data_IF_736276433902
#
_entry.id   IF_736276433902
#
_cell.length_a   1.000
_cell.length_b   1.000
_cell.length_c   1.000
_cell.angle_alpha   90.00
_cell.angle_beta   90.00
_cell.angle_gamma   90.00
#
_symmetry.space_group_name_H-M   'P 1'
#
loop_
_entity.id
_entity.type
_entity.pdbx_description
1 polymer ?
#
# COMPACT_ATOMS: atom_id res chain seq x y z
N UNK A 1 -1.66 15.05 28.18
CA UNK A 1 -3.42 14.68 27.17
C UNK A 1 -2.70 15.25 26.20
N UNK A 2 -2.93 13.92 25.32
CA UNK A 2 -2.03 14.17 23.65
C UNK A 2 -3.36 15.37 23.22
N UNK A 3 -3.04 16.66 22.72
CA UNK A 3 -4.14 17.58 22.78
C UNK A 3 -4.33 16.80 20.77
N UNK A 4 -5.60 16.39 21.00
CA UNK A 4 -6.35 16.24 19.41
C UNK A 4 -6.79 17.15 19.18
N UNK A 5 -5.51 17.32 17.63
CA UNK A 5 -5.87 17.85 16.68
C UNK A 5 -7.43 17.97 16.09
N UNK A 6 -8.18 18.34 16.33
CA UNK A 6 -9.26 18.83 15.80
C UNK A 6 -9.74 19.39 14.08
N UNK A 7 -10.36 18.62 13.25
CA UNK A 7 -10.13 19.34 11.82
C UNK A 7 -11.25 19.14 10.75
N UNK A 8 -11.89 20.06 10.45
CA UNK A 8 -13.05 20.11 9.49
C UNK A 8 -11.96 19.37 8.43
N UNK A 9 -12.95 18.59 7.54
CA UNK A 9 -12.61 18.47 6.40
C UNK A 9 -13.54 18.85 4.97
N UNK A 10 -12.67 19.31 3.66
CA UNK A 10 -13.27 19.72 2.79
C UNK A 10 -13.37 19.28 1.69
N UNK A 11 -14.77 18.59 1.11
CA UNK A 11 -14.69 17.78 0.01
C UNK A 11 -15.58 18.59 -0.94
N UNK A 12 -15.42 18.32 -2.18
CA UNK A 12 -15.99 18.86 -3.87
C UNK A 12 -16.38 17.24 -3.84
N UNK A 13 -17.49 17.65 -4.63
CA UNK A 13 -17.81 16.23 -5.35
C UNK A 13 -18.95 16.53 -6.73
N UNK A 14 -18.93 16.29 -7.91
CA UNK A 14 -19.33 16.37 -9.42
C UNK A 14 -21.25 16.73 -9.10
N UNK A 15 -21.17 14.83 -8.16
CA UNK A 15 -22.97 14.34 -7.90
C UNK A 15 -22.32 13.91 -6.50
N UNK A 16 -23.76 13.22 -5.71
CA UNK A 16 -23.61 13.14 -4.20
C UNK A 16 -22.72 11.39 -4.46
N UNK A 17 -22.06 11.19 -5.32
CA UNK A 17 -22.18 9.79 -5.29
C UNK A 17 -20.82 9.52 -4.64
N UNK A 18 -19.40 9.89 -4.29
CA UNK A 18 -18.47 10.09 -3.87
C UNK A 18 -18.09 9.86 -2.52
N UNK A 19 -19.02 9.30 -1.94
CA UNK A 19 -18.92 9.04 -0.11
C UNK A 19 -17.50 7.80 -0.03
N UNK A 20 -17.02 7.45 -0.63
CA UNK A 20 -15.92 6.36 -1.13
C UNK A 20 -14.29 7.41 -0.59
N UNK A 21 -13.97 8.19 -1.67
CA UNK A 21 -13.08 9.48 -1.47
C UNK A 21 -13.20 9.96 -0.17
N UNK A 22 -13.89 10.60 0.05
CA UNK A 22 -14.96 10.81 1.55
C UNK A 22 -13.99 10.07 2.62
N UNK A 23 -14.37 8.79 2.81
CA UNK A 23 -14.16 8.06 4.30
C UNK A 23 -12.57 7.28 3.95
N UNK A 24 -12.30 7.55 2.70
CA UNK A 24 -10.82 7.21 2.84
C UNK A 24 -10.04 8.45 3.33
N UNK A 25 -10.30 9.37 2.96
CA UNK A 25 -9.75 10.69 3.01
C UNK A 25 -9.83 10.67 5.28
N UNK A 26 -10.93 10.74 5.19
CA UNK A 26 -11.12 10.84 6.96
C UNK A 26 -10.40 9.45 7.34
N UNK A 27 -10.05 8.17 7.08
CA UNK A 27 -9.79 7.86 7.27
C UNK A 27 -7.66 8.09 7.23
N UNK A 28 -7.38 8.20 6.24
CA UNK A 28 -6.05 8.94 6.04
C UNK A 28 -5.78 10.31 7.28
N UNK A 29 -6.58 11.03 7.49
CA UNK A 29 -6.82 12.00 8.46
C UNK A 29 -6.43 11.42 9.93
N UNK A 30 -7.40 10.27 10.31
CA UNK A 30 -7.21 10.08 11.50
C UNK A 30 -5.97 9.46 11.91
N UNK A 31 -5.58 8.74 10.72
CA UNK A 31 -4.20 8.15 10.47
C UNK A 31 -2.83 9.10 11.17
N UNK A 32 -2.91 10.29 10.37
CA UNK A 32 -2.38 11.53 10.59
C UNK A 32 -2.39 12.21 12.10
N UNK A 33 -3.54 11.64 12.70
CA UNK A 33 -3.36 12.08 14.30
C UNK A 33 -4.24 13.37 14.42
N UNK A 34 -5.00 13.20 13.40
CA UNK A 34 -6.25 14.53 13.23
C UNK A 34 -7.60 13.59 13.49
N UNK A 35 -8.26 14.81 14.50
CA UNK A 35 -9.78 14.42 15.10
C UNK A 35 -10.54 15.14 14.14
N UNK A 36 -11.30 13.92 12.66
CA UNK A 36 -12.62 14.68 12.34
C UNK A 36 -13.86 15.01 12.90
N UNK A 37 -13.97 16.32 13.10
CA UNK A 37 -15.20 16.75 13.93
C UNK A 37 -16.53 17.07 13.17
N UNK A 38 -16.04 17.76 12.08
CA UNK A 38 -17.03 18.09 10.57
C UNK A 38 -16.51 17.80 9.44
N UNK A 39 -17.28 18.34 8.15
CA UNK A 39 -17.60 17.93 7.14
C UNK A 39 -18.30 18.68 6.16
N UNK A 40 -17.64 20.16 5.35
CA UNK A 40 -18.03 20.61 4.63
C UNK A 40 -17.86 20.04 3.23
N UNK A 41 -18.98 19.94 2.17
CA UNK A 41 -19.33 19.57 1.06
C UNK A 41 -19.86 21.23 0.25
N UNK A 42 -19.72 21.05 -0.80
CA UNK A 42 -20.03 21.69 -2.10
C UNK A 42 -19.78 20.81 -3.73
N UNK A 43 -21.26 21.27 -3.79
CA UNK A 43 -21.05 20.51 -5.56
C UNK A 43 -20.43 21.41 -6.54
N UNK A 44 -19.13 20.92 -6.86
CA UNK A 44 -18.88 21.97 -7.68
C UNK A 44 -18.21 21.28 -8.76
N UNK A 45 -17.97 21.08 -10.74
CA UNK A 45 -17.59 21.01 -11.62
C UNK A 45 -16.63 20.74 -11.39
N UNK A 46 -15.44 22.08 -11.04
CA UNK A 46 -14.26 22.46 -10.77
C UNK A 46 -13.79 23.40 -9.14
N UNK A 47 -12.85 22.32 -8.66
CA UNK A 47 -12.34 23.63 -7.99
C UNK A 47 -12.29 25.06 -8.13
N UNK A 48 -12.87 25.81 -7.09
CA UNK A 48 -12.53 27.48 -7.31
C UNK A 48 -11.12 27.78 -7.01
N UNK A 49 -10.62 28.40 -8.50
CA UNK A 49 -9.09 29.06 -8.82
C UNK A 49 -8.31 29.65 -6.82
N UNK A 50 -8.99 30.12 -6.65
CA UNK A 50 -8.77 30.94 -5.47
C UNK A 50 -8.84 30.28 -3.88
N UNK A 51 -9.95 29.93 -3.20
CA UNK A 51 -10.55 29.44 -2.28
C UNK A 51 -10.78 27.94 -2.30
N UNK A 52 -10.97 27.11 -3.46
CA UNK A 52 -11.23 25.40 -3.53
C UNK A 52 -12.76 25.30 -3.35
N UNK A 53 -13.37 26.24 -2.68
CA UNK A 53 -15.18 26.19 -2.09
C UNK A 53 -14.95 27.55 -3.21
N UNK A 54 -16.46 27.66 -3.50
CA UNK A 54 -17.19 29.20 -3.92
C UNK A 54 -16.72 29.94 -2.89
N UNK A 55 -16.81 31.24 -3.11
CA UNK A 55 -16.68 32.45 -2.21
C UNK A 55 -17.77 32.57 -1.27
N UNK A 56 -19.12 32.47 -1.21
CA UNK A 56 -20.11 32.17 -0.63
C UNK A 56 -20.14 31.04 0.54
N UNK A 57 -19.60 30.10 -0.04
CA UNK A 57 -19.15 28.62 0.92
C UNK A 57 -18.46 28.73 1.86
N UNK A 58 -17.31 30.04 1.21
CA UNK A 58 -15.92 29.26 2.34
C UNK A 58 -16.07 31.19 3.44
N UNK A 59 -16.97 31.85 3.31
CA UNK A 59 -17.77 32.87 4.20
C UNK A 59 -18.64 32.30 5.20
N UNK A 60 -19.86 31.44 4.46
CA UNK A 60 -20.46 30.74 5.59
C UNK A 60 -19.73 29.60 6.56
N UNK A 61 -18.19 29.27 6.15
CA UNK A 61 -17.60 28.33 6.80
C UNK A 61 -17.14 28.52 7.80
N UNK A 62 -16.23 30.19 7.93
CA UNK A 62 -16.06 31.13 8.62
C UNK A 62 -16.89 31.59 9.74
N UNK A 63 -17.86 32.00 9.44
CA UNK A 63 -19.18 31.99 10.60
C UNK A 63 -18.96 31.05 11.37
N UNK A 64 -19.03 29.42 10.75
CA UNK A 64 -19.47 28.68 11.54
C UNK A 64 -18.60 28.30 12.56
N UNK A 65 -16.82 28.92 11.95
CA UNK A 65 -15.38 28.60 12.73
C UNK A 65 -15.69 29.24 14.41
N UNK A 66 -16.18 30.62 13.78
CA UNK A 66 -15.90 31.70 14.56
C UNK A 66 -17.18 31.45 16.02
N UNK A 67 -18.55 31.36 15.24
CA UNK A 67 -19.27 30.36 16.06
C UNK A 67 -18.97 29.31 17.35
N UNK A 68 -17.96 28.59 17.02
CA UNK A 68 -17.60 27.40 17.71
C UNK A 68 -16.47 28.04 18.67
N UNK A 69 -15.26 29.04 18.19
CA UNK A 69 -14.88 29.68 19.01
C UNK A 69 -15.15 30.51 19.98
N UNK A 70 -16.15 30.92 19.87
CA UNK A 70 -17.37 32.23 20.52
C UNK A 70 -17.78 30.87 21.83
N UNK A 71 -18.36 29.86 21.41
CA UNK A 71 -19.14 28.76 22.29
C UNK A 71 -18.86 27.32 22.62
N UNK A 72 -17.24 27.26 23.22
CA UNK A 72 -16.35 26.34 23.27
C UNK A 72 -17.55 25.33 23.91
N UNK A 73 -18.20 25.44 24.69
CA UNK A 73 -18.70 24.17 25.62
C UNK A 73 -19.78 23.56 24.85
N UNK A 74 -20.66 23.98 23.39
CA UNK A 74 -21.53 23.40 22.78
C UNK A 74 -21.04 22.97 22.27
N UNK A 75 -19.82 23.26 21.02
CA UNK A 75 -19.11 22.20 20.32
C UNK A 75 -17.32 22.47 20.20
N UNK A 76 -16.82 21.39 19.77
CA UNK A 76 -15.55 21.66 20.10
C UNK A 76 -15.02 22.59 18.81
N UNK A 77 -13.62 23.42 19.59
CA UNK A 77 -13.16 24.50 17.68
C UNK A 77 -12.50 23.62 17.36
N UNK A 78 -12.86 23.88 15.90
CA UNK A 78 -11.50 23.63 14.10
C UNK A 78 -10.63 23.92 14.54
N UNK A 79 -9.26 23.57 14.49
CA UNK A 79 -7.66 23.84 14.90
C UNK A 79 -6.88 23.58 13.16
N UNK A 80 -7.66 22.96 12.17
CA UNK A 80 -7.34 22.41 11.33
C UNK A 80 -8.31 22.45 10.21
N UNK A 81 -8.24 22.52 9.03
CA UNK A 81 -8.47 22.44 8.10
C UNK A 81 -8.15 21.38 6.87
N UNK A 82 -8.68 20.26 6.06
CA UNK A 82 -8.24 19.54 5.86
C UNK A 82 -8.80 19.44 4.14
N UNK A 83 -7.92 19.38 3.32
CA UNK A 83 -8.69 19.44 2.06
C UNK A 83 -8.79 18.18 1.17
N UNK A 84 -9.37 17.39 0.75
CA UNK A 84 -9.54 16.28 0.03
C UNK A 84 -8.94 15.95 -1.28
N UNK A 85 -8.09 17.11 -1.69
CA UNK A 85 -7.38 17.25 -2.80
C UNK A 85 -6.21 17.67 -2.71
N UNK A 86 -5.10 18.43 -3.71
CA UNK A 86 -3.92 18.76 -3.55
C UNK A 86 -4.38 20.00 -4.20
N UNK A 87 -4.13 21.12 -3.22
CA UNK A 87 -4.48 22.72 -4.05
C UNK A 87 -3.47 23.46 -4.00
N UNK A 88 -3.40 24.29 -4.63
CA UNK A 88 -2.40 25.55 -5.13
C UNK A 88 -1.37 26.17 -4.05
N UNK A 89 -0.44 26.38 -3.85
CA UNK A 89 0.11 27.36 -2.73
C UNK A 89 -1.27 28.86 -2.47
N UNK A 90 -1.70 29.19 -3.90
CA UNK A 90 -2.76 30.57 -3.49
C UNK A 90 -4.21 30.07 -2.79
N UNK A 91 -4.71 29.09 -3.46
CA UNK A 91 -5.59 28.78 -2.50
C UNK A 91 -5.18 28.38 -0.96
N UNK A 92 -4.16 28.04 -0.69
CA UNK A 92 -3.64 27.47 0.57
C UNK A 92 -4.17 28.79 1.33
N UNK A 93 -2.82 29.48 0.66
CA UNK A 93 -2.98 30.94 1.56
C UNK A 93 -4.18 31.74 1.57
N UNK A 94 -4.90 31.63 0.52
CA UNK A 94 -6.63 32.45 0.56
C UNK A 94 -7.30 32.11 1.49
N UNK A 95 -6.93 30.70 1.78
CA UNK A 95 -8.15 30.25 2.62
C UNK A 95 -7.47 30.03 3.77
N UNK A 96 -6.52 29.92 4.50
CA UNK A 96 -5.57 30.29 5.71
C UNK A 96 -5.58 32.13 6.13
N UNK A 97 -5.81 33.18 5.05
CA UNK A 97 -6.18 33.97 5.63
C UNK A 97 -7.74 35.01 5.64
N UNK A 98 -8.99 33.63 5.06
CA UNK A 98 -10.22 33.73 5.29
C UNK A 98 -10.12 33.18 6.24
N UNK A 99 -10.11 32.15 6.73
CA UNK A 99 -10.52 31.32 7.55
C UNK A 99 -9.22 31.36 8.95
N UNK A 100 -8.44 31.73 9.07
CA UNK A 100 -7.68 32.19 10.69
C UNK A 100 -6.97 30.73 10.68
N UNK A 101 -7.07 29.41 9.94
CA UNK A 101 -6.98 28.00 10.72
C UNK A 101 -5.57 27.79 9.82
N UNK A 102 -4.54 26.58 9.58
CA UNK A 102 -4.02 26.24 8.94
C UNK A 102 -4.30 25.08 8.06
N UNK A 103 -4.44 25.21 6.83
CA UNK A 103 -4.67 24.33 5.66
C UNK A 103 -4.10 23.22 5.14
N UNK A 104 -4.27 22.35 4.99
CA UNK A 104 -3.65 20.62 4.85
C UNK A 104 -4.12 20.26 3.87
N UNK A 105 -3.16 19.84 2.82
CA UNK A 105 -3.99 19.04 1.72
C UNK A 105 -4.15 17.56 2.07
N UNK A 106 -4.61 16.80 1.07
CA UNK A 106 -4.74 14.93 0.83
C UNK A 106 -2.70 14.67 0.80
N UNK A 107 -2.07 15.64 -0.09
CA UNK A 107 -0.73 15.04 -0.35
C UNK A 107 0.03 15.08 0.92
N UNK A 108 -0.02 16.42 1.53
CA UNK A 108 0.67 16.60 2.84
C UNK A 108 0.22 15.72 3.82
N UNK A 109 -0.72 15.40 4.37
CA UNK A 109 -1.56 14.25 4.72
C UNK A 109 -0.69 12.74 4.83
N UNK A 110 -0.88 12.13 3.08
CA UNK A 110 -0.13 11.29 2.70
C UNK A 110 1.47 11.34 3.56
N UNK A 111 2.14 12.63 3.14
CA UNK A 111 3.65 12.76 3.10
C UNK A 111 3.66 12.64 4.62
N UNK A 112 2.56 13.31 5.29
CA UNK A 112 2.78 13.16 7.49
C UNK A 112 3.00 11.58 7.69
N UNK A 113 1.82 10.99 7.27
CA UNK A 113 1.67 9.53 7.39
C UNK A 113 3.29 8.45 7.03
N UNK A 114 3.53 8.73 5.85
CA UNK A 114 4.85 8.16 5.70
C UNK A 114 6.15 8.75 6.28
N UNK A 115 6.08 9.81 6.70
CA UNK A 115 7.09 10.49 7.56
C UNK A 115 7.18 9.60 9.08
N UNK A 116 6.09 9.48 9.87
CA UNK A 116 5.73 8.88 11.20
C UNK A 116 6.05 7.10 10.56
N UNK A 117 5.78 6.61 9.86
CA UNK A 117 6.07 5.22 9.64
C UNK A 117 7.53 4.69 9.08
N UNK A 118 8.38 6.18 8.45
CA UNK A 118 9.97 5.80 7.96
C UNK A 118 10.60 5.24 9.13
N UNK A 119 10.96 4.47 9.30
CA UNK A 119 12.01 4.13 10.19
C UNK A 119 13.06 3.41 9.93
N UNK A 120 13.85 3.42 8.80
CA UNK A 120 15.04 2.98 8.03
C UNK A 120 15.41 4.21 7.50
N UNK A 121 16.90 4.84 7.34
CA UNK A 121 17.21 5.53 6.94
C UNK A 121 17.18 5.53 5.37
N UNK A 122 16.63 4.37 4.58
CA UNK A 122 16.51 4.55 3.04
C UNK A 122 14.91 5.17 3.36
N UNK A 123 13.82 4.72 3.80
CA UNK A 123 12.63 5.36 4.16
C UNK A 123 12.71 6.73 4.17
N UNK A 124 13.18 7.11 5.67
CA UNK A 124 13.48 8.39 5.86
C UNK A 124 13.85 9.30 4.33
N UNK A 125 14.86 8.91 3.91
CA UNK A 125 15.41 9.53 2.37
C UNK A 125 14.80 9.60 1.03
N UNK A 126 13.54 8.54 1.17
CA UNK A 126 12.77 8.22 0.27
C UNK A 126 11.43 9.63 0.50
N UNK A 127 11.13 9.61 1.61
CA UNK A 127 9.85 10.45 2.48
C UNK A 127 10.51 12.01 2.32
N UNK A 128 11.69 12.34 2.51
CA UNK A 128 12.32 13.23 2.46
C UNK A 128 12.05 13.97 0.76
N UNK A 129 12.76 13.03 0.20
CA UNK A 129 12.76 13.24 -1.59
C UNK A 129 11.28 13.57 -1.79
N UNK A 130 10.43 13.04 -1.40
CA UNK A 130 8.64 12.86 -1.55
C UNK A 130 8.42 14.51 -1.23
N UNK A 131 8.88 14.81 -0.23
CA UNK A 131 8.48 16.26 0.38
C UNK A 131 9.15 17.45 -0.70
N UNK A 132 10.51 16.73 -0.97
CA UNK A 132 11.00 18.03 -1.83
C UNK A 132 10.55 18.53 -3.17
N UNK A 133 10.00 16.86 -4.14
CA UNK A 133 9.30 17.08 -5.32
C UNK A 133 7.98 17.71 -5.17
N UNK A 134 7.36 17.61 -3.62
CA UNK A 134 5.83 17.80 -3.38
C UNK A 134 6.14 19.69 -3.62
N UNK A 135 6.60 20.30 -2.68
CA UNK A 135 7.54 21.56 -2.81
C UNK A 135 7.94 21.91 -4.02
N UNK A 136 8.34 21.54 -4.66
CA UNK A 136 8.95 22.02 -6.28
C UNK A 136 7.87 22.09 -7.01
N UNK A 137 6.83 20.96 -6.73
CA UNK A 137 5.56 21.10 -7.56
C UNK A 137 4.66 21.93 -7.27
N UNK A 138 4.69 22.68 -5.84
CA UNK A 138 4.12 23.37 -5.32
C UNK A 138 4.58 24.69 -6.09
N UNK A 139 5.90 24.94 -6.22
CA UNK A 139 6.31 26.53 -7.14
C UNK A 139 6.34 26.33 -8.18
N UNK A 140 6.22 25.50 -8.73
CA UNK A 140 5.66 25.39 -10.13
C UNK A 140 4.21 25.80 -10.43
N UNK A 141 3.04 25.48 -9.43
CA UNK A 141 1.75 25.95 -9.38
C UNK A 141 1.78 27.32 -9.18
N UNK A 142 2.64 27.63 -8.33
CA UNK A 142 2.98 29.07 -7.17
C UNK A 142 3.01 30.03 -8.99
N UNK A 143 3.99 29.71 -9.49
CA UNK A 143 4.39 30.39 -11.11
C UNK A 143 3.47 30.46 -12.09
N UNK A 144 2.47 29.54 -12.10
CA UNK A 144 1.44 29.49 -12.94
C UNK A 144 0.33 30.69 -12.50
N UNK A 145 -0.16 30.33 -11.38
CA UNK A 145 -0.74 31.14 -11.08
C UNK A 145 -0.65 32.78 -10.34
N UNK A 146 0.65 33.40 -10.66
CA UNK A 146 0.87 34.41 -10.81
C UNK A 146 1.13 34.54 -12.10
N UNK A 147 1.39 34.45 -13.12
CA UNK A 147 1.68 34.21 -14.35
C UNK A 147 -0.07 34.97 -14.99
N UNK A 148 -1.06 34.08 -14.94
CA UNK A 148 -2.17 34.46 -14.80
C UNK A 148 -3.13 35.43 -14.29
N UNK A 149 -2.92 36.09 -13.23
CA UNK A 149 -2.88 37.08 -12.60
C UNK A 149 -2.58 38.40 -12.69
N UNK A 150 -0.84 38.56 -12.85
CA UNK A 150 -0.28 39.74 -13.94
C UNK A 150 -0.61 39.90 -15.09
N UNK A 151 -1.23 39.67 -16.21
CA UNK A 151 -1.27 40.05 -17.24
C UNK A 151 -1.47 41.65 -17.38
N UNK A 152 -1.15 41.95 -16.54
CA UNK A 152 -0.73 43.65 -16.37
C UNK A 152 0.70 44.52 -16.18
N UNK A 153 1.15 44.91 -16.53
CA UNK A 153 2.63 45.54 -16.69
C UNK A 153 2.86 45.92 -15.73
N UNK A 154 3.52 45.36 -15.38
CA UNK A 154 4.70 46.40 -13.45
C UNK A 154 5.84 45.83 -13.56
N UNK A 155 6.64 46.90 -13.11
CA UNK A 155 8.13 46.49 -13.42
C UNK A 155 8.95 45.60 -12.46
N UNK A 156 8.04 45.28 -11.49
CA UNK A 156 8.70 43.87 -10.38
C UNK A 156 8.41 42.53 -10.86
N UNK A 157 8.15 42.36 -11.59
CA UNK A 157 7.94 40.89 -12.45
C UNK A 157 8.97 39.65 -12.55
N UNK A 158 9.98 40.13 -12.72
CA UNK A 158 10.92 39.66 -12.86
C UNK A 158 11.82 39.30 -11.37
N UNK A 159 11.70 40.06 -10.59
CA UNK A 159 12.49 39.77 -9.27
C UNK A 159 11.61 38.24 -8.72
N UNK A 160 10.10 38.44 -8.41
CA UNK A 160 9.74 37.05 -7.97
C UNK A 160 10.14 35.99 -8.39
N UNK A 161 9.46 35.75 -9.91
CA UNK A 161 10.41 34.84 -11.11
C UNK A 161 11.54 34.69 -11.01
N UNK A 162 12.48 35.07 -10.75
CA UNK A 162 13.85 34.57 -9.98
C UNK A 162 14.24 33.87 -8.90
N UNK A 163 13.20 34.78 -7.94
CA UNK A 163 13.27 34.24 -6.73
C UNK A 163 12.92 33.05 -6.67
N UNK A 164 11.84 32.47 -7.19
CA UNK A 164 11.05 31.19 -6.91
C UNK A 164 11.57 30.41 -8.03
N UNK A 165 12.68 30.48 -9.29
CA UNK A 165 13.61 29.70 -10.15
C UNK A 165 14.70 29.51 -9.24
N UNK A 166 15.61 30.25 -8.06
CA UNK A 166 16.48 30.28 -7.68
C UNK A 166 15.80 28.61 -6.77
N UNK A 167 14.90 29.27 -5.87
CA UNK A 167 14.69 28.19 -4.64
C UNK A 167 14.51 26.80 -5.45
N UNK A 168 13.74 26.94 -6.57
CA UNK A 168 13.24 25.59 -7.59
C UNK A 168 14.92 24.62 -7.88
N UNK A 169 15.35 25.39 -8.10
CA UNK A 169 17.07 25.19 -8.25
C UNK A 169 17.84 24.39 -6.96
N UNK A 170 17.56 25.18 -6.17
CA UNK A 170 18.31 24.51 -4.64
C UNK A 170 17.65 23.32 -4.34
N UNK A 171 16.06 23.28 -4.24
CA UNK A 171 15.09 21.83 -4.42
C UNK A 171 15.59 20.76 -4.89
N UNK A 172 16.02 20.96 -6.37
CA UNK A 172 16.23 20.61 -7.54
C UNK A 172 18.00 19.42 -7.46
N UNK A 173 18.81 20.73 -6.80
CA UNK A 173 20.04 19.82 -6.13
C UNK A 173 19.76 19.31 -4.66
N UNK A 174 19.02 19.43 -4.01
CA UNK A 174 18.56 18.66 -2.58
C UNK A 174 18.33 17.47 -2.77
N UNK A 175 17.27 17.63 -4.13
CA UNK A 175 16.64 16.08 -4.46
C UNK A 175 17.46 15.19 -5.32
N UNK A 176 18.70 15.86 -5.86
CA UNK A 176 19.94 15.13 -6.57
C UNK A 176 20.77 14.47 -5.45
N UNK A 177 21.35 15.24 -4.84
CA UNK A 177 21.75 14.60 -3.27
C UNK A 177 21.38 13.79 -2.64
N UNK A 178 20.13 13.70 -2.11
CA UNK A 178 19.36 12.95 -1.54
C UNK A 178 19.32 11.39 -2.27
N UNK A 179 18.98 11.72 -3.89
CA UNK A 179 19.13 10.75 -4.77
C UNK A 179 20.42 9.49 -4.79
N UNK A 180 21.78 10.30 -4.66
CA UNK A 180 22.65 9.87 -4.53
C UNK A 180 22.89 9.16 -3.36
N UNK A 181 22.40 9.67 -2.42
CA UNK A 181 22.91 9.03 -0.79
C UNK A 181 22.10 7.70 -0.97
N UNK A 182 20.36 7.59 -1.23
CA UNK A 182 19.54 6.41 -1.66
C UNK A 182 20.38 5.23 -2.44
N UNK A 183 20.61 5.95 -3.53
CA UNK A 183 21.55 4.79 -4.51
C UNK A 183 23.13 3.95 -3.83
N UNK A 184 23.98 4.99 -3.43
CA UNK A 184 24.92 4.41 -1.97
C UNK A 184 24.06 3.16 -1.07
N UNK A 185 23.13 3.38 -0.88
CA UNK A 185 21.91 2.38 0.07
C UNK A 185 21.83 1.70 -0.33
N UNK A 186 20.82 1.83 -1.77
CA UNK A 186 20.48 0.41 -2.76
C UNK A 186 21.75 -0.52 -3.22
N UNK A 187 23.13 0.19 -3.65
CA UNK A 187 24.25 -0.68 -3.86
C UNK A 187 24.41 -1.97 -2.61
N UNK A 188 24.62 -1.20 -1.28
CA UNK A 188 24.64 -2.00 -0.40
C UNK A 188 23.70 -3.14 -0.25
N UNK A 189 22.68 -2.95 -0.86
CA UNK A 189 21.09 -4.10 -0.32
C UNK A 189 22.03 -5.10 -1.60
N UNK A 190 22.16 -4.34 -2.88
CA UNK A 190 22.18 -5.29 -4.56
C UNK A 190 22.87 -6.45 -3.77
N UNK A 191 23.59 -6.56 -3.13
CA UNK A 191 24.74 -8.10 -2.73
C UNK A 191 23.94 -9.11 -2.43
N UNK A 192 22.66 -8.36 -1.35
CA UNK A 192 21.66 -9.50 -0.88
C UNK A 192 20.73 -9.84 -1.37
N UNK A 193 20.00 -8.82 -2.24
CA UNK A 193 18.93 -9.08 -3.54
C UNK A 193 19.66 -10.07 -4.49
N UNK A 194 20.60 -9.42 -5.08
CA UNK A 194 21.36 -10.60 -5.88
C UNK A 194 21.34 -12.24 -5.58
N UNK A 195 21.74 -12.17 -4.52
CA UNK A 195 21.89 -13.49 -3.58
C UNK A 195 20.21 -14.46 -3.57
N UNK A 196 19.31 -13.34 -3.17
CA UNK A 196 17.91 -13.95 -3.53
C UNK A 196 17.41 -14.24 -5.00
N UNK A 197 17.90 -13.31 -6.09
CA UNK A 197 17.37 -13.03 -7.38
C UNK A 197 18.16 -14.77 -7.69
N UNK A 198 19.20 -14.80 -7.33
CA UNK A 198 20.35 -15.77 -7.78
C UNK A 198 19.56 -17.22 -7.60
N UNK A 199 18.66 -17.23 -6.23
CA UNK A 199 18.24 -18.45 -5.59
C UNK A 199 16.76 -19.18 -6.66
N UNK A 200 16.93 -20.27 -6.08
CA UNK A 200 15.85 -20.72 -7.16
C UNK A 200 13.96 -20.61 -6.61
N UNK A 201 14.17 -20.07 -5.17
CA UNK A 201 13.17 -19.98 -4.87
C UNK A 201 11.91 -19.02 -4.64
N UNK A 202 11.11 -19.09 -5.21
CA UNK A 202 9.76 -18.47 -6.07
C UNK A 202 9.75 -17.46 -5.00
N UNK A 203 9.46 -15.85 -5.53
CA UNK A 203 9.11 -15.04 -4.88
C UNK A 203 7.83 -14.81 -4.66
N UNK A 204 7.05 -14.36 -3.92
CA UNK A 204 5.76 -13.67 -4.07
C UNK A 204 5.89 -12.21 -3.30
N UNK A 205 4.94 -11.47 -4.05
CA UNK A 205 4.55 -9.83 -3.34
C UNK A 205 2.89 -9.95 -3.28
N UNK A 206 3.52 -9.33 -1.99
CA UNK A 206 1.69 -9.12 -1.54
C UNK A 206 1.65 -7.63 -1.93
N UNK A 207 0.18 -7.42 -2.55
CA UNK A 207 -0.07 -6.17 -3.10
C UNK A 207 -1.26 -5.64 -2.65
N UNK A 208 -1.51 -4.61 -2.66
CA UNK A 208 -3.51 -4.46 -2.24
C UNK A 208 -3.76 -2.97 -1.57
N UNK A 209 -5.05 -2.67 -1.50
CA UNK A 209 -5.33 -1.73 -0.98
C UNK A 209 -5.07 -1.42 0.74
N UNK A 210 -5.01 -0.11 1.04
CA UNK A 210 -4.35 0.34 2.35
C UNK A 210 -5.26 -0.55 3.50
N UNK A 211 -5.37 -1.34 4.73
CA UNK A 211 -6.11 -1.88 5.11
C UNK A 211 -6.68 -3.17 4.58
N UNK A 212 -6.41 -3.79 3.52
CA UNK A 212 -7.08 -4.63 3.12
C UNK A 212 -6.83 -6.49 3.60
N UNK A 213 -5.46 -5.76 5.05
CA UNK A 213 -4.97 -7.03 5.85
C UNK A 213 -3.59 -7.91 5.13
N UNK A 214 -3.13 -7.13 4.17
CA UNK A 214 -1.70 -7.58 4.04
C UNK A 214 -0.30 -8.09 4.86
N UNK A 215 -0.50 -7.44 5.75
CA UNK A 215 0.37 -7.48 6.64
C UNK A 215 -0.02 -8.52 7.94
N UNK A 216 -1.38 -8.56 8.29
CA UNK A 216 -2.25 -10.02 8.95
C UNK A 216 -1.82 -10.97 7.86
N UNK A 217 -2.00 -11.10 6.91
CA UNK A 217 -1.63 -12.34 5.87
C UNK A 217 -0.03 -12.88 6.27
N UNK A 218 1.26 -11.91 5.93
CA UNK A 218 2.34 -12.19 6.51
C UNK A 218 2.21 -12.39 7.41
N UNK A 219 1.48 -12.39 8.78
CA UNK A 219 2.12 -12.59 10.40
C UNK A 219 1.03 -14.39 10.35
N UNK A 220 -0.04 -14.05 9.59
CA UNK A 220 -0.37 -15.45 9.91
C UNK A 220 0.11 -16.71 9.31
N UNK A 221 0.96 -16.31 7.94
CA UNK A 221 2.11 -17.74 7.61
C UNK A 221 3.25 -17.61 8.23
N UNK A 222 4.17 -16.78 9.21
CA UNK A 222 4.92 -16.97 9.70
C UNK A 222 4.38 -17.55 11.26
N UNK A 223 3.59 -17.17 11.95
CA UNK A 223 3.11 -17.85 13.29
C UNK A 223 2.89 -19.04 12.88
N UNK A 224 2.00 -19.65 12.01
CA UNK A 224 1.31 -21.09 11.35
C UNK A 224 2.55 -21.90 10.87
N UNK A 225 4.11 -21.07 10.98
CA UNK A 225 5.29 -21.54 10.37
C UNK A 225 5.73 -22.08 11.57
N UNK A 226 5.71 -21.06 12.69
CA UNK A 226 6.46 -21.11 13.87
C UNK A 226 6.15 -21.96 15.32
N UNK A 227 4.85 -21.99 15.31
CA UNK A 227 3.83 -22.79 15.80
C UNK A 227 4.69 -22.27 17.64
N UNK A 228 4.70 -21.11 18.05
CA UNK A 228 5.20 -20.20 18.60
C UNK A 228 5.04 -18.64 18.92
N UNK A 229 4.35 -17.81 19.48
CA UNK A 229 3.43 -16.62 19.77
C UNK A 229 4.62 -15.91 19.92
N UNK A 230 5.69 -15.64 19.77
CA UNK A 230 7.09 -14.60 20.50
C UNK A 230 7.26 -13.75 19.58
N UNK A 231 7.11 -14.03 18.42
CA UNK A 231 7.60 -13.25 17.15
C UNK A 231 6.86 -12.36 16.39
N UNK A 232 5.13 -11.65 16.68
CA UNK A 232 4.50 -11.39 15.89
C UNK A 232 4.77 -10.08 15.48
N UNK A 233 4.90 -9.88 14.36
CA UNK A 233 4.61 -8.35 14.06
C UNK A 233 3.44 -7.30 14.38
N UNK A 234 3.82 -6.87 15.09
CA UNK A 234 2.27 -5.51 15.32
C UNK A 234 1.74 -5.53 14.38
N UNK A 235 0.26 -6.05 13.92
CA UNK A 235 -0.64 -5.79 13.48
C UNK A 235 -1.40 -4.33 13.79
N UNK A 236 -1.28 -3.37 13.09
CA UNK A 236 -1.75 -2.07 13.36
C UNK A 236 -3.10 -2.11 12.27
N UNK A 237 -4.21 -1.59 12.51
CA UNK A 237 -5.19 -1.19 11.22
C UNK A 237 -4.83 0.19 10.89
N UNK A 238 -3.90 0.22 10.85
CA UNK A 238 -3.42 2.09 10.16
C UNK A 238 -3.65 1.84 8.45
N UNK A 239 -3.63 2.90 7.75
CA UNK A 239 -3.34 2.99 6.53
C UNK A 239 -1.81 3.06 6.21
N UNK A 240 -1.13 2.50 5.60
CA UNK A 240 0.23 2.96 5.44
C UNK A 240 0.91 2.53 6.39
N UNK A 241 0.39 1.23 7.36
CA UNK A 241 1.37 0.35 7.99
C UNK A 241 2.90 -0.22 7.77
N UNK A 242 2.85 -0.47 6.25
CA UNK A 242 3.72 -0.83 5.91
C UNK A 242 4.35 0.61 5.20
N UNK A 243 5.69 0.60 5.02
CA UNK A 243 6.13 1.46 4.15
C UNK A 243 7.78 1.24 3.64
N UNK A 244 8.16 -0.03 4.83
CA UNK A 244 9.71 -0.55 3.95
C UNK A 244 9.34 -1.82 3.28
N UNK A 245 9.17 -2.51 2.44
CA UNK A 245 9.34 -3.73 1.87
C UNK A 245 9.87 -4.58 3.09
N UNK A 246 9.36 -5.65 3.56
CA UNK A 246 10.13 -6.35 4.23
C UNK A 246 9.72 -8.18 3.69
N UNK A 247 11.15 -8.62 3.44
CA UNK A 247 11.13 -10.19 2.45
C UNK A 247 11.47 -11.17 3.62
N UNK A 248 9.94 -12.13 3.88
CA UNK A 248 10.40 -13.12 4.71
C UNK A 248 10.42 -14.46 3.98
N UNK A 249 11.05 -15.50 4.39
CA UNK A 249 11.13 -17.06 4.01
C UNK A 249 10.00 -17.76 4.74
N UNK A 250 9.41 -18.39 3.95
CA UNK A 250 8.08 -19.16 4.17
C UNK A 250 8.30 -20.59 3.90
N UNK A 251 8.66 -21.33 4.90
CA UNK A 251 9.17 -22.82 4.54
C UNK A 251 8.26 -23.61 5.78
N UNK A 252 7.56 -24.26 5.24
CA UNK A 252 5.76 -25.46 6.08
C UNK A 252 6.44 -26.46 5.63
N UNK A 253 6.39 -27.21 6.45
CA UNK A 253 6.20 -28.81 6.25
C UNK A 253 5.30 -29.19 5.13
N UNK A 254 5.46 -29.44 4.08
CA UNK A 254 4.76 -30.28 2.92
C UNK A 254 4.49 -29.35 2.02
N UNK A 255 4.77 -27.93 1.94
CA UNK A 255 4.26 -26.81 0.95
C UNK A 255 5.68 -26.41 0.47
N UNK A 256 5.73 -26.34 -0.83
CA UNK A 256 6.98 -25.05 -1.11
C UNK A 256 7.49 -24.13 -1.08
N UNK A 257 9.03 -23.89 -0.72
CA UNK A 257 9.50 -22.97 0.09
C UNK A 257 9.53 -21.76 -0.90
N UNK A 258 8.87 -20.47 -0.03
CA UNK A 258 8.79 -19.22 -1.05
C UNK A 258 9.28 -18.23 -0.44
N UNK A 259 9.64 -17.02 -0.80
CA UNK A 259 9.75 -15.47 -0.41
C UNK A 259 8.63 -15.34 -0.38
N UNK A 260 8.22 -14.18 0.38
CA UNK A 260 6.82 -13.84 0.68
C UNK A 260 7.46 -12.11 1.30
N UNK A 261 7.22 -10.51 0.46
CA UNK A 261 7.37 -9.53 0.24
C UNK A 261 5.83 -8.89 0.76
N UNK A 262 6.23 -8.08 2.02
CA UNK A 262 4.66 -7.09 2.40
C UNK A 262 5.39 -5.60 1.01
N UNK A 263 4.35 -5.04 0.82
CA UNK A 263 4.58 -4.06 0.17
C UNK A 263 3.99 -2.90 0.81
N UNK A 264 3.81 -1.55 0.47
CA UNK A 264 3.58 -0.26 0.83
C UNK A 264 1.89 -0.53 0.21
N UNK A 265 0.48 -0.35 1.11
CA UNK A 265 -0.59 -0.10 0.67
C UNK A 265 -0.96 0.93 -0.99
N UNK A 266 -1.61 0.19 -1.66
CA UNK A 266 -2.49 1.80 -2.22
C UNK A 266 -3.37 2.11 -1.42
N UNK A 267 -3.31 3.84 -2.36
CA UNK A 267 -4.35 4.38 -2.35
C UNK A 267 -4.59 5.20 -3.47
N UNK A 268 -6.13 5.60 -3.39
CA UNK A 268 -7.10 6.32 -4.50
C UNK A 268 -5.84 7.32 -4.72
N UNK A 269 -5.71 8.15 -6.45
CA UNK A 269 -5.30 9.27 -6.18
C UNK A 269 -3.50 9.75 -6.02
N UNK A 270 -3.22 8.51 -5.63
CA UNK A 270 -1.74 8.77 -5.23
C UNK A 270 -1.02 9.36 -6.78
N UNK A 271 -0.02 10.68 -5.67
CA UNK A 271 0.36 11.51 -7.09
C UNK A 271 1.33 10.55 -7.68
N UNK A 272 1.75 10.95 -8.78
CA UNK A 272 2.62 10.17 -9.71
C UNK A 272 4.32 10.02 -9.46
N UNK A 273 4.52 11.34 -9.23
CA UNK A 273 5.82 11.83 -7.99
C UNK A 273 6.23 11.23 -6.86
N UNK A 274 4.83 10.41 -6.64
CA UNK A 274 4.80 10.26 -4.71
C UNK A 274 5.33 8.45 -5.31
N UNK A 275 4.57 7.72 -6.42
CA UNK A 275 5.08 6.53 -6.89
C UNK A 275 6.57 6.43 -7.25
N UNK A 276 7.26 7.40 -8.01
CA UNK A 276 8.23 7.36 -8.41
C UNK A 276 9.29 7.98 -7.06
N UNK A 277 9.06 8.19 -5.54
CA UNK A 277 9.59 8.52 -5.56
C UNK A 277 9.56 7.31 -4.25
N UNK A 278 8.74 6.02 -4.21
CA UNK A 278 8.98 4.95 -3.54
C UNK A 278 9.32 3.97 -4.85
N UNK A 279 9.29 3.92 -6.14
CA UNK A 279 9.54 3.00 -6.83
C UNK A 279 10.98 2.18 -6.62
N UNK A 280 12.05 2.41 -5.81
CA UNK A 280 12.70 1.57 -5.24
C UNK A 280 11.91 0.10 -4.48
N UNK A 281 10.99 0.80 -3.35
CA UNK A 281 10.48 0.13 -2.72
C UNK A 281 9.58 -1.21 -3.59
N UNK A 282 8.89 -0.48 -4.47
CA UNK A 282 8.16 -0.86 -5.41
C UNK A 282 8.06 -2.08 -6.65
N UNK A 283 9.99 -1.82 -7.08
CA UNK A 283 11.13 -2.60 -7.91
C UNK A 283 10.65 -4.85 -7.30
N UNK A 284 10.78 -4.80 -5.94
CA UNK A 284 10.42 -5.95 -5.54
C UNK A 284 9.31 -6.42 -6.40
N UNK A 285 8.26 -5.91 -6.71
CA UNK A 285 7.18 -6.44 -7.71
C UNK A 285 7.05 -6.75 -8.52
N UNK A 286 8.03 -5.79 -8.89
CA UNK A 286 8.25 -6.31 -10.60
C UNK A 286 9.61 -7.73 -10.62
N UNK A 287 9.90 -7.93 -9.63
CA UNK A 287 10.75 -9.09 -9.48
C UNK A 287 10.70 -10.13 -9.06
N UNK A 288 8.86 -10.20 -8.52
CA UNK A 288 8.42 -10.97 -8.41
C UNK A 288 8.03 -12.43 -8.98
N UNK A 289 7.91 -13.67 -8.78
CA UNK A 289 7.44 -14.69 -9.83
C UNK A 289 5.83 -15.13 -9.52
N UNK A 290 4.79 -14.18 -8.48
CA UNK A 290 3.77 -14.30 -8.25
C UNK A 290 3.15 -13.10 -7.16
N UNK A 291 2.06 -13.04 -7.74
CA UNK A 291 1.63 -11.59 -6.63
C UNK A 291 -0.06 -12.24 -6.09
N UNK A 292 0.06 -12.01 -5.23
CA UNK A 292 -0.84 -11.94 -4.07
C UNK A 292 -1.39 -10.61 -3.95
N UNK A 293 -2.58 -10.69 -4.40
CA UNK A 293 -2.93 -9.08 -4.32
C UNK A 293 -4.69 -9.72 -3.68
N UNK A 294 -4.35 -8.76 -2.23
CA UNK A 294 -5.53 -8.98 -0.83
C UNK A 294 -6.45 -7.65 -0.89
N UNK A 295 -7.41 -8.24 -0.53
CA UNK A 295 -8.64 -7.24 -1.00
C UNK A 295 -9.93 -7.35 0.12
N UNK A 296 -9.55 -6.06 0.94
CA UNK A 296 -11.37 -5.91 1.61
C UNK A 296 -12.15 -6.30 0.81
N UNK A 297 -13.20 -7.68 1.10
CA UNK A 297 -14.25 -8.32 0.84
C UNK A 297 -15.39 -7.42 1.28
N UNK A 298 -15.43 -6.88 2.58
CA UNK A 298 -16.59 -5.83 3.49
C UNK A 298 -16.55 -4.72 2.75
N UNK A 299 -15.58 -4.15 2.32
CA UNK A 299 -16.01 -3.15 1.82
C UNK A 299 -16.40 -2.87 0.53
N UNK A 300 -17.51 -1.78 0.32
CA UNK A 300 -18.64 -1.93 -0.92
C UNK A 300 -17.90 -1.50 -2.25
N UNK A 301 -16.60 -0.97 -2.30
CA UNK A 301 -15.86 -0.17 -3.19
C UNK A 301 -14.36 -0.89 -3.50
N UNK A 302 -14.51 -2.28 -3.25
CA UNK A 302 -13.59 -3.28 -3.61
C UNK A 302 -13.23 -3.47 -4.83
N UNK A 303 -14.14 -2.92 -5.50
CA UNK A 303 -13.70 -3.13 -7.31
C UNK A 303 -12.96 -2.47 -7.54
N UNK A 304 -13.03 -1.04 -7.19
CA UNK A 304 -12.54 0.26 -7.07
C UNK A 304 -11.26 0.41 -6.68
N UNK A 305 -10.92 -0.63 -5.63
CA UNK A 305 -9.49 -0.69 -4.91
C UNK A 305 -8.48 -1.70 -5.62
N UNK A 306 -8.98 -2.60 -6.21
CA UNK A 306 -8.40 -3.81 -7.92
C UNK A 306 -7.75 -2.94 -8.15
N UNK A 307 -9.05 -2.04 -8.93
CA UNK A 307 -8.72 -1.62 -10.63
C UNK A 307 -7.89 0.13 -9.92
N UNK A 308 -7.63 0.38 -9.04
CA UNK A 308 -6.63 1.21 -8.32
C UNK A 308 -5.46 0.40 -8.48
N UNK A 309 -5.07 -0.86 -7.51
CA UNK A 309 -4.37 -1.98 -7.99
C UNK A 309 -3.44 -2.06 -9.16
N UNK A 310 -4.56 -2.44 -10.34
CA UNK A 310 -3.98 -2.64 -11.91
C UNK A 310 -3.67 -1.33 -12.12
N UNK A 311 -3.98 -0.23 -12.02
CA UNK A 311 -3.86 1.06 -12.89
C UNK A 311 -2.21 1.41 -12.03
N UNK A 312 -1.74 1.05 -10.64
CA UNK A 312 -0.47 1.39 -9.98
C UNK A 312 0.52 0.26 -10.37
N UNK A 313 0.20 -0.83 -10.79
CA UNK A 313 1.14 -2.08 -11.54
C UNK A 313 0.90 -1.85 -12.46
N UNK A 314 0.35 -1.10 -13.36
CA UNK A 314 0.57 -0.85 -14.50
C UNK A 314 1.71 0.15 -14.95
N UNK A 315 1.12 1.34 -14.03
CA UNK A 315 2.39 2.50 -13.97
C UNK A 315 4.16 2.05 -13.77
N UNK A 316 3.89 0.87 -12.39
CA UNK A 316 5.62 0.40 -12.56
C UNK A 316 5.84 -0.69 -13.47
N UNK A 317 4.96 -0.70 -14.55
CA UNK A 317 5.49 -1.85 -15.88
C UNK A 317 5.42 -2.94 -15.53
N UNK A 318 4.50 -3.27 -14.62
CA UNK A 318 4.46 -5.08 -13.99
C UNK A 318 3.42 -5.85 -14.89
N UNK A 319 3.84 -6.32 -16.57
CA UNK A 319 3.31 -6.70 -17.43
C UNK A 319 3.64 -8.72 -16.72
N UNK A 320 2.92 -9.33 -17.30
CA UNK A 320 3.21 -10.63 -17.43
C UNK A 320 3.61 -11.44 -16.05
N UNK A 321 3.36 -10.49 -15.10
CA UNK A 321 3.73 -11.22 -13.53
C UNK A 321 2.12 -12.25 -13.18
N UNK A 322 1.97 -13.86 -12.91
CA UNK A 322 0.44 -13.75 -12.55
C UNK A 322 0.00 -13.52 -11.19
N UNK A 323 -1.35 -12.96 -11.51
CA UNK A 323 -2.07 -12.37 -9.58
C UNK A 323 -2.70 -13.52 -8.96
N UNK A 324 -3.40 -14.09 -8.09
CA UNK A 324 -4.04 -14.35 -7.53
C UNK A 324 -4.26 -13.36 -6.27
N UNK A 325 -5.89 -13.78 -6.39
CA UNK A 325 -6.49 -13.04 -5.54
C UNK A 325 -7.20 -13.39 -4.13
N UNK A 326 -7.17 -12.83 -3.34
CA UNK A 326 -7.40 -12.98 -1.69
C UNK A 326 -8.66 -11.96 -1.36
N UNK A 327 -10.07 -12.44 -1.58
CA UNK A 327 -10.85 -11.25 -0.76
C UNK A 327 -10.71 -11.83 0.62
N UNK A 328 -10.20 -11.04 1.75
CA UNK A 328 -10.41 -11.15 2.65
C UNK A 328 -11.67 -10.28 3.40
N UNK A 329 -11.57 -10.74 4.83
CA UNK A 329 -12.53 -10.32 5.80
C UNK A 329 -14.08 -10.52 5.14
N UNK A 330 -14.07 -11.65 5.14
CA UNK A 330 -15.65 -12.67 4.01
C UNK A 330 -16.08 -13.05 5.51
N UNK A 331 -16.13 -12.62 6.57
CA UNK A 331 -16.42 -13.13 7.80
C UNK A 331 -17.32 -11.87 8.62
N UNK A 332 -17.27 -10.59 7.20
CA UNK A 332 -18.05 -9.24 7.85
C UNK A 332 -18.52 -9.10 6.83
N UNK A 333 -18.98 -9.98 5.78
CA UNK A 333 -19.84 -9.69 4.44
C UNK A 333 -21.23 -9.78 4.55
N UNK A 334 -22.55 -9.21 4.21
CA UNK A 334 -23.77 -9.17 4.98
C UNK A 334 -24.43 -9.85 3.91
N UNK A 335 -24.00 -10.32 2.75
CA UNK A 335 -24.39 -10.87 1.98
C UNK A 335 -23.17 -11.76 0.60
N UNK A 336 -23.71 -12.78 1.00
CA UNK A 336 -22.72 -13.60 -0.01
C UNK A 336 -22.66 -13.65 -1.33
N UNK A 337 -21.81 -14.08 -2.26
CA UNK A 337 -21.92 -13.73 -3.45
C UNK A 337 -22.24 -14.98 -4.28
N UNK A 338 -22.92 -14.45 -5.43
CA UNK A 338 -23.90 -15.38 -5.66
C UNK A 338 -22.93 -16.39 -6.96
N UNK A 339 -21.68 -15.64 -7.38
CA UNK A 339 -20.86 -16.61 -7.97
C UNK A 339 -19.61 -17.34 -7.01
N UNK A 340 -19.76 -18.66 -7.80
CA UNK A 340 -18.26 -19.56 -7.08
C UNK A 340 -16.81 -18.33 -7.29
N UNK A 341 -15.84 -18.40 -6.42
CA UNK A 341 -14.66 -18.46 -6.45
C UNK A 341 -13.49 -18.77 -7.79
N UNK A 342 -13.58 -17.89 -8.46
CA UNK A 342 -12.76 -18.58 -9.87
C UNK A 342 -11.13 -19.00 -9.40
N UNK A 343 -10.57 -19.84 -10.32
CA UNK A 343 -9.31 -20.90 -10.12
C UNK A 343 -8.01 -20.03 -9.19
N UNK A 344 -7.99 -18.85 -9.72
CA UNK A 344 -7.30 -17.45 -8.81
C UNK A 344 -8.14 -16.81 -7.57
N UNK A 345 -8.67 -17.19 -7.23
CA UNK A 345 -9.17 -16.23 -6.23
C UNK A 345 -10.06 -17.35 -5.11
N UNK A 346 -9.88 -16.56 -4.02
CA UNK A 346 -9.88 -17.76 -2.46
C UNK A 346 -10.43 -16.44 -1.83
N UNK A 347 -11.86 -16.87 -0.88
CA UNK A 347 -12.28 -15.74 -0.01
C UNK A 347 -12.48 -16.78 1.06
N UNK A 348 -11.61 -15.39 1.99
CA UNK A 348 -11.05 -15.93 3.60
C UNK A 348 -11.12 -15.03 4.55
N UNK A 349 -10.99 -15.47 5.80
CA UNK A 349 -11.43 -14.62 6.90
C UNK A 349 -9.46 -14.65 7.22
N UNK A 350 -8.59 -13.18 7.12
CA UNK A 350 -7.71 -13.48 8.19
C UNK A 350 -7.49 -13.09 9.64
N UNK A 351 -8.91 -13.83 10.38
CA UNK A 351 -8.39 -13.90 11.92
C UNK A 351 -7.11 -15.04 12.26
N UNK A 352 -6.98 -15.01 13.51
CA UNK A 352 -5.94 -15.89 13.60
C UNK A 352 -6.63 -17.28 14.27
N UNK A 353 -6.82 -18.19 13.21
CA UNK A 353 -7.31 -19.11 12.76
C UNK A 353 -6.99 -20.29 11.94
N UNK A 354 -5.87 -21.04 12.31
CA UNK A 354 -4.73 -22.22 12.04
C UNK A 354 -5.65 -22.77 10.31
N UNK A 355 -6.62 -22.87 10.62
CA UNK A 355 -7.16 -23.55 9.48
C UNK A 355 -7.41 -22.11 7.87
N UNK A 356 -8.13 -21.45 8.54
CA UNK A 356 -7.75 -20.54 7.24
C UNK A 356 -6.58 -20.13 6.32
N UNK A 357 -5.57 -20.12 7.64
CA UNK A 357 -3.92 -19.62 6.93
C UNK A 357 -3.39 -21.29 6.10
N UNK A 358 -4.06 -22.21 7.14
CA UNK A 358 -3.80 -23.66 5.91
C UNK A 358 -4.25 -23.64 4.01
N UNK A 359 -5.59 -22.71 4.57
CA UNK A 359 -6.17 -22.85 2.97
C UNK A 359 -5.37 -21.85 2.46
N UNK A 360 -5.27 -20.35 2.96
CA UNK A 360 -4.30 -19.51 2.33
C UNK A 360 -3.04 -20.54 2.01
N UNK A 361 -2.30 -20.79 2.55
CA UNK A 361 -1.12 -21.76 2.26
C UNK A 361 -1.40 -22.61 1.05
N UNK A 362 -2.14 -23.63 1.35
CA UNK A 362 -2.28 -24.20 0.31
C UNK A 362 -2.84 -23.86 -1.30
N UNK A 363 -3.71 -22.51 -1.27
CA UNK A 363 -3.91 -21.45 -2.34
C UNK A 363 -2.80 -21.09 -3.01
N UNK A 364 -2.06 -20.51 -2.19
CA UNK A 364 -0.41 -19.81 -2.75
C UNK A 364 0.35 -20.92 -3.36
N UNK A 365 0.46 -22.29 -2.82
CA UNK A 365 1.46 -23.40 -2.93
C UNK A 365 0.70 -23.66 -4.31
N UNK A 366 -0.70 -24.19 -4.38
CA UNK A 366 -1.01 -24.48 -5.57
C UNK A 366 -0.83 -23.54 -7.15
N UNK A 367 -0.86 -22.28 -7.13
CA UNK A 367 -0.27 -21.29 -7.96
C UNK A 367 1.01 -21.66 -7.87
N UNK A 368 1.49 -21.57 -7.12
CA UNK A 368 3.56 -21.60 -7.00
C UNK A 368 3.88 -22.80 -8.16
N UNK A 369 2.95 -24.17 -7.66
CA UNK A 369 3.12 -25.54 -8.51
C UNK A 369 2.47 -26.12 -9.20
N UNK A 370 1.54 -24.52 -9.99
CA UNK A 370 0.96 -24.83 -10.88
C UNK A 370 1.56 -25.80 -12.18
N UNK A 371 2.67 -25.11 -12.93
CA UNK A 371 3.43 -26.20 -13.93
C UNK A 371 4.60 -26.95 -13.27
N UNK A 372 4.21 -27.24 -12.03
CA UNK A 372 5.20 -28.63 -11.42
C UNK A 372 4.64 -29.89 -11.75
N UNK A 373 5.61 -30.74 -12.32
CA UNK A 373 5.52 -31.71 -12.26
C UNK A 373 4.68 -32.74 -11.70
N UNK A 374 3.43 -33.42 -11.54
CA UNK A 374 2.31 -33.54 -10.87
C UNK A 374 2.46 -35.26 -10.68
N UNK A 375 2.71 -36.21 -9.49
CA UNK A 375 2.73 -37.72 -10.02
C UNK A 375 2.65 -38.05 -8.74
N UNK A 376 1.90 -39.90 -8.56
CA UNK A 376 1.24 -40.29 -7.15
C UNK A 376 2.94 -41.29 -7.06
N UNK A 377 3.02 -40.85 -5.84
CA UNK A 377 4.62 -41.52 -5.51
C UNK A 377 3.91 -42.72 -4.20
N UNK A 378 5.37 -43.90 -3.81
CA UNK A 378 4.99 -44.42 -2.74
C UNK A 378 6.38 -44.16 -1.87
N UNK A 379 6.68 -43.88 -1.07
CA UNK A 379 8.04 -43.51 -0.05
C UNK A 379 7.82 -44.75 0.84
N UNK A 380 8.20 -45.76 0.76
CA UNK A 380 8.72 -46.97 1.69
C UNK A 380 8.85 -46.79 3.09
N UNK A 381 9.81 -45.44 3.13
CA UNK A 381 10.80 -45.33 4.08
C UNK A 381 10.35 -43.92 4.59
N UNK A 382 9.93 -43.83 6.27
CA UNK A 382 9.56 -42.23 6.83
C UNK A 382 10.28 -41.23 6.47
N UNK A 383 11.98 -41.71 6.73
CA UNK A 383 13.12 -40.69 6.61
C UNK A 383 12.97 -40.00 5.15
N UNK A 384 12.80 -40.69 4.40
CA UNK A 384 12.76 -40.00 2.62
C UNK A 384 11.51 -39.62 2.36
N UNK A 385 10.09 -39.88 3.10
CA UNK A 385 8.91 -38.76 3.04
C UNK A 385 8.89 -37.61 3.63
N UNK A 386 9.68 -37.39 4.73
CA UNK A 386 9.88 -35.92 5.59
C UNK A 386 10.93 -35.32 4.82
N UNK A 387 11.97 -35.74 4.50
CA UNK A 387 12.87 -35.42 3.61
C UNK A 387 12.30 -35.01 2.15
N UNK A 388 11.21 -35.26 1.62
CA UNK A 388 10.56 -34.73 0.37
C UNK A 388 9.83 -33.38 0.63
N UNK A 389 9.25 -33.59 2.21
CA UNK A 389 8.08 -32.65 2.76
C UNK A 389 8.82 -31.68 2.63
N UNK A 390 10.14 -31.31 2.90
CA UNK A 390 11.03 -30.19 2.79
C UNK A 390 11.09 -29.00 1.69
N UNK A 391 11.78 -30.12 0.92
CA UNK A 391 11.70 -29.25 -0.47
C UNK A 391 10.65 -29.43 -1.68
N UNK A 392 9.19 -30.22 -1.75
CA UNK A 392 8.56 -29.97 -2.17
C UNK A 392 6.88 -29.88 -1.79
N UNK A 393 5.73 -29.70 -2.61
CA UNK A 393 4.02 -29.92 -2.42
C UNK A 393 3.99 -30.90 -2.50
N UNK A 394 3.42 -31.70 -1.56
CA UNK A 394 3.10 -32.90 -0.84
C UNK A 394 0.79 -32.17 -0.84
N UNK A 395 0.20 -32.40 -2.29
CA UNK A 395 -1.30 -32.32 -2.25
C UNK A 395 -1.81 -32.68 -1.00
N UNK A 396 -1.91 -34.10 -0.96
CA UNK A 396 -2.46 -35.34 -0.22
C UNK A 396 -1.32 -36.52 -0.03
N UNK A 397 -1.32 -37.49 1.27
CA UNK A 397 -0.61 -38.31 1.50
C UNK A 397 -1.80 -39.54 2.52
N UNK A 398 -1.53 -40.68 2.59
CA UNK A 398 -1.96 -41.62 3.12
C UNK A 398 -1.27 -42.59 3.45
N UNK A 399 -0.93 -43.05 4.90
CA UNK A 399 0.09 -44.32 5.34
C UNK A 399 -0.51 -45.39 4.96
N UNK A 400 -0.29 -46.52 4.32
CA UNK A 400 -0.50 -48.17 4.70
C UNK A 400 0.60 -48.66 5.07
N UNK A 401 0.46 -49.94 4.58
CA UNK A 401 1.45 -50.74 5.10
C UNK A 401 3.05 -50.99 4.42
N UNK A 402 2.73 -50.47 3.23
CA UNK A 402 3.79 -50.17 1.86
C UNK A 402 4.13 -49.55 1.92
N UNK A 403 4.44 -48.58 2.69
CA UNK A 403 4.39 -46.59 2.63
C UNK A 403 3.47 -45.68 2.73
N UNK A 404 4.12 -44.99 2.86
CA UNK A 404 3.21 -43.01 2.14
C UNK A 404 2.89 -42.89 1.17
N UNK A 405 1.70 -43.60 0.49
CA UNK A 405 0.97 -43.03 -0.64
C UNK A 405 0.63 -41.65 -0.87
N UNK A 406 1.40 -40.74 -1.98
CA UNK A 406 1.47 -39.51 -2.04
C UNK A 406 0.59 -38.80 -3.01
N UNK A 407 0.48 -38.11 -3.20
CA UNK A 407 -0.21 -36.92 -4.39
C UNK A 407 0.84 -35.71 -4.33
N UNK A 408 1.90 -35.67 -5.14
CA UNK A 408 2.98 -34.86 -5.15
C UNK A 408 2.80 -33.79 -5.84
N UNK A 409 3.41 -32.86 -6.12
CA UNK A 409 4.28 -31.87 -7.16
C UNK A 409 5.58 -31.89 -6.96
N UNK A 410 6.58 -31.95 -7.96
CA UNK A 410 7.71 -32.15 -7.63
C UNK A 410 8.47 -30.81 -8.27
N UNK A 411 9.13 -30.11 -7.38
CA UNK A 411 9.73 -28.91 -7.43
C UNK A 411 11.01 -29.47 -8.74
N UNK A 412 10.66 -28.66 -9.63
CA UNK A 412 11.82 -28.81 -10.70
C UNK A 412 13.25 -28.75 -10.58
N UNK A 413 13.61 -27.92 -9.64
CA UNK A 413 15.29 -28.44 -9.04
C UNK A 413 15.63 -28.56 -8.23
N UNK A 414 14.69 -29.66 -7.69
CA UNK A 414 14.94 -30.42 -6.53
C UNK A 414 14.61 -31.53 -7.20
N UNK A 415 13.96 -31.98 -8.15
CA UNK A 415 13.39 -32.87 -8.92
C UNK A 415 14.38 -34.54 -9.11
N UNK A 416 15.55 -33.61 -9.68
CA UNK A 416 17.01 -34.58 -9.69
C UNK A 416 17.08 -35.95 -8.39
N UNK A 417 16.71 -34.89 -6.88
CA UNK A 417 17.30 -35.81 -6.07
C UNK A 417 16.77 -37.30 -5.96
N UNK A 418 15.07 -36.96 -6.37
CA UNK A 418 13.74 -37.64 -6.65
C UNK A 418 13.79 -39.05 -7.41
N UNK A 419 15.18 -39.30 -8.81
CA UNK A 419 14.83 -39.86 -9.51
C UNK A 419 14.53 -41.44 -9.35
N UNK A 420 15.13 -41.67 -8.26
CA UNK A 420 15.28 -43.09 -7.72
C UNK A 420 13.54 -43.62 -7.57
N UNK A 421 12.77 -42.67 -7.30
CA UNK A 421 11.11 -42.79 -7.46
C UNK A 421 10.30 -43.11 -8.30
N UNK A 422 11.47 -43.09 -9.59
CA UNK A 422 10.76 -42.49 -11.08
C UNK A 422 11.20 -44.09 -12.10
N UNK A 423 12.13 -44.88 -11.25
CA UNK A 423 12.94 -46.19 -11.43
C UNK A 423 11.86 -47.16 -11.70
N UNK A 424 11.32 -48.10 -12.53
CA UNK A 424 10.46 -49.13 -12.65
C UNK A 424 11.66 -49.93 -11.42
N UNK A 425 11.04 -50.22 -10.28
CA UNK A 425 11.26 -51.26 -9.67
C UNK A 425 11.74 -52.60 -10.22
N UNK A 426 12.84 -53.04 -10.34
CA UNK A 426 13.02 -54.75 -10.91
C UNK A 426 12.46 -55.53 -10.05
#
# INVERSE_FOLDING_TARGET
>A
MVNENNAAVFYISKQDTNLYYLREFISLARNAGYKVIETFHQNLDKPSPHTYFGPGKILEIKQIIENRLQNPNESPSIDYVLVNDEITPLQKKVMEDILGLPVVDRTSIILEIFDSNAKSKEAKLQVEIAKLKYASNQLVNALASYSQVTSGKGKNKGEGEKAIELNKRQIENKIYLKKKELEEIKLSRRTSRKKRNDSPITKVAVVGYTNAGKSSLINGLLNYQHSHPNKTVLVKDDVFATLETSTRLINCYGFPTFYITDTVGFISNLPVYLIDAFRSTLEEICESDLIVEVIDFSDTYYKEHIKTTADVLSQLGVENIPIIYLFNKYDQVLNTPSELPKNNELYTCLLPDDNNVLEILKFISSNIAKDWKHKSVVFPFENDFHRFMTDNYVKSYKQKEDGYHCSVYFNPLTIYKYDYLFKPRD
#
